data_IF_639237974157
#
_entry.id   IF_639237974157
#
_cell.length_a   1.000
_cell.length_b   1.000
_cell.length_c   1.000
_cell.angle_alpha   90.00
_cell.angle_beta   90.00
_cell.angle_gamma   90.00
#
_symmetry.space_group_name_H-M   'P 1'
#
loop_
_entity.id
_entity.type
_entity.pdbx_description
1 polymer ?
#
# COMPACT_ATOMS: atom_id res chain seq x y z
N UNK A 1 5.38 8.38 -0.29
CA UNK A 1 5.28 8.72 0.79
C UNK A 1 6.56 7.45 1.35
N UNK A 2 7.00 7.87 3.12
CA UNK A 2 7.61 6.52 3.24
C UNK A 2 7.28 6.33 4.90
N UNK A 3 6.34 5.24 5.16
CA UNK A 3 6.24 4.67 6.71
C UNK A 3 7.49 4.38 7.33
N UNK A 4 7.43 4.79 8.62
CA UNK A 4 7.87 4.77 9.29
C UNK A 4 7.68 3.21 9.80
N UNK A 5 9.01 2.43 10.03
CA UNK A 5 8.70 1.08 10.68
C UNK A 5 8.64 0.95 12.51
N UNK A 6 8.04 0.07 12.82
CA UNK A 6 7.39 -0.50 13.92
C UNK A 6 8.33 -0.23 14.64
N UNK A 7 9.58 -0.16 15.25
CA UNK A 7 10.73 -0.04 16.15
C UNK A 7 11.54 0.50 15.49
N UNK A 8 12.45 0.95 16.69
CA UNK A 8 13.55 1.85 16.59
C UNK A 8 14.94 1.24 15.64
N UNK A 9 14.87 1.52 14.63
CA UNK A 9 16.57 1.06 13.60
C UNK A 9 17.46 1.49 15.15
N UNK A 10 18.01 0.80 15.86
CA UNK A 10 19.27 0.81 16.08
C UNK A 10 20.56 0.26 15.38
N UNK A 11 21.57 1.34 14.85
CA UNK A 11 22.12 1.43 14.46
C UNK A 11 23.80 0.54 14.61
N UNK A 12 23.43 -0.72 15.92
CA UNK A 12 24.15 -1.34 15.98
C UNK A 12 24.40 -2.80 16.42
N UNK A 13 23.56 -3.61 15.35
CA UNK A 13 22.69 -4.67 15.12
C UNK A 13 22.84 -5.24 14.01
N UNK A 14 23.40 -5.02 12.89
CA UNK A 14 23.79 -5.72 11.41
C UNK A 14 24.43 -6.96 11.52
N UNK A 15 23.79 -7.67 12.18
CA UNK A 15 24.37 -9.85 12.41
C UNK A 15 23.26 -10.19 11.81
N UNK A 16 23.81 -10.27 10.24
CA UNK A 16 23.38 -12.05 9.03
C UNK A 16 22.38 -12.33 9.56
N UNK A 17 21.18 -11.57 9.41
CA UNK A 17 19.79 -11.97 9.34
C UNK A 17 19.45 -11.21 7.54
N UNK A 18 18.77 -11.59 6.61
CA UNK A 18 18.19 -11.08 5.67
C UNK A 18 17.14 -10.14 5.64
N UNK A 19 17.78 -8.52 6.10
CA UNK A 19 17.19 -7.41 5.84
C UNK A 19 16.73 -7.26 5.05
N UNK A 20 15.66 -7.92 4.20
CA UNK A 20 14.57 -7.89 3.09
C UNK A 20 13.90 -5.76 3.24
N UNK A 21 14.66 -5.06 2.77
CA UNK A 21 13.65 -3.83 2.76
C UNK A 21 12.63 -3.81 1.93
N UNK A 22 10.83 -3.73 1.85
CA UNK A 22 10.01 -3.64 1.33
C UNK A 22 9.83 -2.18 0.73
N UNK A 23 9.72 -2.38 -0.61
CA UNK A 23 9.16 -1.29 -1.12
C UNK A 23 7.56 -2.07 -1.82
N UNK A 24 6.44 -1.19 -1.33
CA UNK A 24 5.09 -1.08 -2.34
C UNK A 24 4.86 -0.25 -2.61
N UNK A 25 4.29 -0.63 -4.00
CA UNK A 25 4.07 0.59 -5.29
C UNK A 25 2.45 0.15 -5.45
N UNK A 26 1.84 0.93 -5.40
CA UNK A 26 0.70 1.16 -5.59
C UNK A 26 0.92 2.01 -7.20
N UNK A 27 0.90 1.30 -8.42
CA UNK A 27 0.99 1.46 -9.25
C UNK A 27 -0.36 1.62 -9.97
N UNK A 28 -0.29 2.53 -11.36
CA UNK A 28 -1.45 2.37 -11.85
C UNK A 28 -1.04 1.44 -13.25
N UNK A 29 -1.60 0.00 -13.74
CA UNK A 29 -1.06 -0.13 -14.57
C UNK A 29 -1.42 0.83 -16.10
N UNK A 30 0.04 0.97 -16.98
CA UNK A 30 0.19 2.00 -17.97
C UNK A 30 -0.78 1.42 -19.40
N UNK A 31 -1.82 0.26 -19.04
CA UNK A 31 -2.34 -0.06 -20.45
C UNK A 31 -3.41 0.64 -21.15
N UNK A 32 -4.31 1.73 -20.03
CA UNK A 32 -5.11 2.50 -21.14
C UNK A 32 -5.00 3.74 -21.01
N UNK A 33 -3.79 4.51 -20.93
CA UNK A 33 -3.84 5.46 -20.99
C UNK A 33 -2.05 6.05 -22.22
N UNK A 34 -1.84 6.89 -22.75
CA UNK A 34 -0.86 6.73 -23.81
C UNK A 34 0.41 7.58 -23.22
N UNK A 35 0.25 7.92 -21.61
CA UNK A 35 0.69 8.97 -20.97
C UNK A 35 1.52 8.03 -19.40
N UNK A 36 2.65 8.24 -20.22
CA UNK A 36 3.77 7.22 -18.63
C UNK A 36 3.63 8.25 -17.70
N UNK A 37 3.19 7.47 -16.70
CA UNK A 37 2.72 7.85 -15.37
C UNK A 37 3.97 7.89 -14.59
N UNK A 38 4.72 6.54 -14.71
CA UNK A 38 5.77 6.39 -14.20
C UNK A 38 7.19 5.92 -14.79
N UNK A 39 8.35 6.31 -14.18
CA UNK A 39 9.39 5.23 -15.20
C UNK A 39 9.36 4.14 -14.73
N UNK A 40 10.33 2.69 -15.80
CA UNK A 40 10.75 1.89 -15.23
C UNK A 40 11.83 2.00 -14.34
N UNK A 41 12.15 1.94 -13.02
CA UNK A 41 13.50 1.92 -12.30
C UNK A 41 13.69 0.48 -11.81
N UNK A 42 13.45 -0.60 -11.92
CA UNK A 42 14.22 -1.82 -11.89
C UNK A 42 13.98 -2.63 -13.37
N UNK A 43 14.55 -3.53 -13.32
CA UNK A 43 14.57 -4.78 -14.30
C UNK A 43 13.34 -5.76 -13.98
N UNK A 44 12.23 -5.59 -15.09
CA UNK A 44 10.80 -5.98 -14.71
C UNK A 44 11.11 -7.69 -15.28
N UNK A 45 12.03 -8.31 -15.62
CA UNK A 45 12.52 -9.51 -16.26
C UNK A 45 13.92 -10.08 -16.10
N UNK A 46 13.94 -11.56 -16.24
CA UNK A 46 15.26 -12.03 -15.99
C UNK A 46 16.12 -11.55 -17.31
N UNK A 47 17.13 -10.29 -17.32
CA UNK A 47 18.08 -9.21 -17.91
C UNK A 47 19.23 -8.68 -17.43
N UNK A 48 20.23 -8.13 -18.30
CA UNK A 48 21.29 -7.25 -17.31
C UNK A 48 20.25 -6.49 -16.04
N UNK A 49 21.37 -5.92 -15.41
CA UNK A 49 21.18 -5.22 -14.15
C UNK A 49 20.75 -3.74 -15.00
N UNK A 50 19.46 -3.24 -13.86
CA UNK A 50 19.66 -1.75 -14.27
C UNK A 50 20.44 -0.63 -13.70
N UNK A 51 21.01 -0.25 -13.88
CA UNK A 51 22.32 0.76 -13.36
C UNK A 51 21.41 2.14 -13.36
N UNK A 52 21.72 2.78 -12.08
CA UNK A 52 21.59 4.17 -11.98
C UNK A 52 22.91 4.88 -10.79
N UNK A 53 23.48 4.96 -12.41
CA UNK A 53 25.21 5.59 -11.58
C UNK A 53 25.48 4.34 -10.79
N UNK A 54 25.76 4.58 -9.26
CA UNK A 54 26.76 3.38 -8.56
C UNK A 54 25.42 2.15 -8.25
N UNK A 55 24.24 2.56 -8.60
CA UNK A 55 23.26 1.62 -7.91
C UNK A 55 23.15 0.36 -9.18
N UNK A 56 23.04 -0.85 -9.25
CA UNK A 56 22.71 -1.99 -9.67
C UNK A 56 21.59 -2.54 -9.09
N UNK A 57 20.37 -2.71 -10.22
CA UNK A 57 19.00 -3.76 -9.76
C UNK A 57 18.90 -4.83 -10.33
N UNK A 58 19.36 -5.53 -9.89
CA UNK A 58 19.12 -7.52 -10.57
C UNK A 58 17.34 -7.85 -10.16
N UNK A 59 16.64 -8.17 -11.41
CA UNK A 59 16.19 -8.91 -11.47
C UNK A 59 16.18 -10.64 -10.68
N UNK A 60 15.48 -11.04 -9.78
CA UNK A 60 15.45 -12.40 -9.38
C UNK A 60 14.10 -13.47 -9.70
N UNK A 61 12.95 -12.62 -9.38
CA UNK A 61 11.48 -13.80 -9.94
C UNK A 61 10.51 -12.43 -9.48
N UNK A 62 9.59 -12.98 -9.84
CA UNK A 62 8.04 -12.75 -10.17
C UNK A 62 7.00 -13.38 -10.21
N UNK A 63 5.96 -13.43 -9.07
CA UNK A 63 4.72 -14.10 -8.58
C UNK A 63 3.48 -13.41 -8.62
N UNK A 64 2.73 -14.11 -8.37
CA UNK A 64 1.11 -13.03 -8.25
C UNK A 64 1.26 -13.46 -6.78
N UNK A 65 0.73 -12.58 -5.94
CA UNK A 65 0.29 -11.89 -4.87
C UNK A 65 -0.51 -12.85 -5.02
N UNK A 66 -1.15 -13.99 -3.57
CA UNK A 66 -2.12 -14.81 -3.52
C UNK A 66 -2.46 -14.36 -1.75
N UNK A 67 -4.24 -13.96 -1.72
CA UNK A 67 -4.35 -13.85 -0.80
C UNK A 67 -5.07 -14.51 0.05
N UNK A 68 -5.46 -14.96 0.57
CA UNK A 68 -5.80 -15.87 1.56
C UNK A 68 -7.58 -16.13 1.31
N UNK A 69 -7.91 -15.03 0.66
CA UNK A 69 -9.58 -14.79 0.46
C UNK A 69 -9.88 -14.89 -0.87
N UNK A 70 -11.07 -14.63 -1.04
CA UNK A 70 -12.16 -14.03 -2.11
C UNK A 70 -11.64 -12.66 -2.59
N UNK A 71 -10.62 -12.15 -3.39
CA UNK A 71 -10.70 -10.63 -3.98
C UNK A 71 -10.38 -10.63 -5.45
N UNK A 72 -11.05 -9.29 -5.56
CA UNK A 72 -10.79 -9.42 -7.36
C UNK A 72 -9.50 -8.36 -7.59
N UNK A 73 -8.74 -7.97 -6.42
CA UNK A 73 -7.63 -7.23 -6.14
C UNK A 73 -6.53 -8.04 -6.69
N UNK A 74 -5.73 -7.34 -7.69
CA UNK A 74 -4.57 -7.90 -7.93
C UNK A 74 -3.26 -7.96 -7.55
N UNK A 75 -2.32 -8.19 -7.34
CA UNK A 75 -0.80 -7.50 -6.91
C UNK A 75 -0.06 -8.37 -7.33
N UNK A 76 0.89 -8.48 -7.59
CA UNK A 76 1.90 -9.17 -8.42
C UNK A 76 3.55 -8.67 -7.34
N UNK A 77 4.32 -9.87 -7.09
CA UNK A 77 5.28 -9.50 -6.42
C UNK A 77 6.83 -9.31 -7.33
N UNK A 78 7.73 -8.38 -7.17
CA UNK A 78 8.89 -8.54 -8.09
C UNK A 78 10.01 -8.86 -6.82
N UNK A 79 10.59 -9.99 -6.94
CA UNK A 79 12.20 -9.93 -5.96
C UNK A 79 13.37 -8.86 -6.57
N UNK A 80 13.84 -8.35 -6.11
CA UNK A 80 14.80 -7.77 -6.74
C UNK A 80 16.22 -7.81 -5.53
N UNK A 81 17.60 -7.43 -6.40
CA UNK A 81 18.50 -7.60 -5.04
C UNK A 81 19.65 -6.21 -5.69
N UNK A 82 19.76 -5.22 -5.32
CA UNK A 82 20.39 -3.85 -5.06
C UNK A 82 21.50 -4.46 -4.84
N UNK A 83 22.74 -3.59 -5.33
CA UNK A 83 23.91 -3.65 -5.17
C UNK A 83 24.36 -2.05 -5.42
N UNK A 84 25.27 -1.86 -4.36
CA UNK A 84 26.13 -0.34 -4.10
C UNK A 84 27.49 -0.77 -4.05
N UNK A 85 27.91 0.04 -4.58
CA UNK A 85 29.74 -0.09 -4.06
C UNK A 85 30.19 -0.46 -2.28
N UNK A 86 30.60 -0.58 -1.91
CA UNK A 86 30.91 -0.35 -0.18
C UNK A 86 30.25 -0.59 0.73
N UNK A 87 28.91 -1.17 0.28
CA UNK A 87 27.86 -2.18 0.52
C UNK A 87 26.75 -3.54 0.75
N UNK A 88 27.10 -4.08 1.34
CA UNK A 88 25.87 -5.34 1.38
C UNK A 88 24.74 -5.49 0.23
N UNK A 89 25.02 -6.32 0.11
CA UNK A 89 24.07 -6.42 -0.92
C UNK A 89 22.18 -6.96 -0.44
N UNK A 90 21.50 -5.58 -1.02
CA UNK A 90 19.99 -5.53 -0.25
C UNK A 90 19.36 -6.37 -1.39
N UNK A 91 18.12 -6.93 -0.42
CA UNK A 91 17.17 -8.18 -1.07
C UNK A 91 16.21 -6.71 -1.46
N UNK A 92 15.64 -6.96 -1.87
CA UNK A 92 14.26 -5.50 -2.45
C UNK A 92 13.28 -7.11 -2.52
N UNK A 93 11.94 -6.84 -2.16
CA UNK A 93 10.48 -7.19 -2.44
C UNK A 93 9.94 -5.96 -2.64
N UNK A 94 9.18 -6.25 -4.13
CA UNK A 94 8.61 -4.97 -4.78
C UNK A 94 6.71 -5.36 -5.26
N UNK A 95 5.99 -4.89 -4.02
CA UNK A 95 4.95 -5.49 -4.02
C UNK A 95 4.06 -4.36 -5.32
N UNK A 96 3.73 -4.88 -6.45
CA UNK A 96 2.37 -3.85 -7.67
C UNK A 96 1.39 -4.22 -7.75
N UNK A 97 0.25 -3.31 -7.14
CA UNK A 97 -1.25 -3.59 -7.38
C UNK A 97 -1.11 -2.81 -8.92
N UNK A 98 -1.60 -3.96 -9.63
CA UNK A 98 -1.63 -4.08 -10.96
C UNK A 98 -3.23 -3.14 -11.40
N UNK A 99 -4.25 -3.70 -10.87
CA UNK A 99 -5.88 -3.28 -11.15
C UNK A 99 -6.38 -2.60 -10.68
N UNK A 100 -5.44 -1.31 -9.90
CA UNK A 100 -5.69 -0.71 -8.96
C UNK A 100 -6.29 0.88 -10.22
N UNK A 101 -7.37 0.96 -10.49
CA UNK A 101 -8.23 1.85 -11.88
C UNK A 101 -7.48 3.03 -11.99
N UNK A 102 -7.68 3.55 -12.92
CA UNK A 102 -7.25 5.03 -13.63
C UNK A 102 -7.61 6.19 -12.82
N UNK A 103 -9.36 6.02 -12.73
CA UNK A 103 -10.14 6.81 -12.70
C UNK A 103 -10.79 5.97 -11.23
N UNK A 104 -11.31 6.37 -10.37
CA UNK A 104 -11.63 5.60 -9.01
C UNK A 104 -10.78 4.78 -8.10
N UNK A 105 -11.46 3.91 -7.65
CA UNK A 105 -10.84 3.03 -6.54
C UNK A 105 -10.83 1.49 -6.85
N UNK A 106 -10.24 0.77 -6.01
CA UNK A 106 -10.12 -0.71 -6.36
C UNK A 106 -12.05 -1.37 -5.39
N UNK A 107 -12.14 -2.47 -5.64
CA UNK A 107 -13.18 -2.92 -4.49
C UNK A 107 -12.49 -2.94 -3.04
N UNK A 108 -13.44 -2.46 -2.30
CA UNK A 108 -13.27 -2.18 -0.83
C UNK A 108 -13.73 -3.22 -0.27
N UNK A 109 -12.78 -4.02 -0.10
CA UNK A 109 -12.24 -5.24 0.40
C UNK A 109 -11.13 -5.08 1.11
N UNK A 110 -11.16 -6.45 1.72
CA UNK A 110 -9.87 -6.97 2.97
C UNK A 110 -8.61 -6.64 2.80
N UNK A 111 -8.22 -6.79 0.85
CA UNK A 111 -6.97 -6.69 0.45
C UNK A 111 -6.12 -6.04 0.95
N UNK A 112 -6.47 -4.11 0.68
CA UNK A 112 -4.98 -3.48 1.03
C UNK A 112 -4.58 -3.57 2.92
N UNK A 113 -5.65 -3.97 3.30
CA UNK A 113 -5.46 -4.32 5.27
C UNK A 113 -4.84 -5.66 5.22
N UNK A 114 -4.98 -6.25 4.48
CA UNK A 114 -4.31 -7.82 4.26
C UNK A 114 -2.57 -7.83 3.87
N UNK A 115 -2.66 -6.76 2.82
CA UNK A 115 -1.00 -6.52 2.23
C UNK A 115 -0.27 -5.76 3.10
N UNK A 116 -1.01 -4.79 3.68
CA UNK A 116 -0.38 -3.56 5.05
C UNK A 116 -0.13 -4.85 6.32
N UNK A 117 -1.16 -5.49 6.77
CA UNK A 117 -0.52 -6.95 7.82
C UNK A 117 0.59 -7.46 7.65
N UNK A 118 0.79 -7.69 5.78
CA UNK A 118 1.97 -8.84 5.93
C UNK A 118 3.61 -7.80 6.34
N UNK A 119 3.78 -6.52 6.21
CA UNK A 119 4.88 -6.09 6.80
C UNK A 119 4.44 -5.10 8.00
N UNK A 120 3.95 -5.60 9.05
CA UNK A 120 3.99 -5.43 10.20
C UNK A 120 5.32 -5.11 11.17
N UNK A 121 5.90 -6.27 10.95
CA UNK A 121 7.28 -6.76 11.25
C UNK A 121 7.89 -6.06 10.85
N UNK A 122 8.16 -5.75 9.50
CA UNK A 122 9.29 -4.93 8.94
C UNK A 122 9.73 -4.02 9.77
N UNK A 123 11.25 -3.67 10.17
CA UNK A 123 12.23 -2.77 11.19
C UNK A 123 12.62 -1.74 9.95
N UNK A 124 12.55 -1.69 8.32
CA UNK A 124 13.13 -0.32 8.04
C UNK A 124 11.79 0.25 7.13
N UNK A 125 12.11 1.63 6.78
CA UNK A 125 10.97 2.37 6.17
C UNK A 125 10.34 1.59 5.07
N UNK A 126 9.06 1.84 4.78
CA UNK A 126 8.68 1.15 3.79
C UNK A 126 8.29 2.43 2.44
N UNK A 127 8.64 2.24 1.41
CA UNK A 127 8.38 3.19 0.25
C UNK A 127 7.17 2.41 -0.23
N UNK A 128 5.65 4.06 -0.29
CA UNK A 128 5.34 3.81 -0.93
C UNK A 128 4.72 4.91 -1.75
N UNK A 129 4.71 4.70 -3.12
CA UNK A 129 4.11 5.51 -4.16
C UNK A 129 3.53 4.91 -5.40
N UNK A 130 2.62 6.18 -5.94
CA UNK A 130 1.76 5.97 -7.37
C UNK A 130 2.59 6.75 -8.56
N UNK A 131 1.28 7.93 -8.87
CA UNK A 131 2.06 8.36 -9.86
C UNK A 131 2.58 9.80 -9.73
N UNK A 132 2.00 10.91 -8.61
CA UNK A 132 2.27 11.85 -8.12
C UNK A 132 2.27 11.16 -7.16
N UNK A 133 2.08 10.51 -5.94
CA UNK A 133 2.33 9.63 -4.86
C UNK A 133 1.61 10.90 -3.58
N UNK A 134 0.37 11.05 -4.21
CA UNK A 134 -0.36 11.38 -3.01
C UNK A 134 -1.67 10.90 -3.06
N UNK A 135 -2.95 10.61 -4.31
CA UNK A 135 -3.78 10.08 -4.26
C UNK A 135 -3.97 8.72 -3.32
N UNK A 136 -3.73 7.73 -4.45
CA UNK A 136 -3.74 6.19 -4.06
C UNK A 136 -2.64 5.75 -2.78
N UNK A 137 -1.45 6.38 -2.83
CA UNK A 137 -0.26 6.61 -1.62
C UNK A 137 -1.27 7.37 -0.62
N UNK A 138 -1.70 8.21 -0.39
CA UNK A 138 -2.69 8.38 0.60
C UNK A 138 -3.58 7.71 1.53
N UNK A 139 -4.06 6.84 0.22
CA UNK A 139 -5.61 6.13 0.94
C UNK A 139 -4.51 4.89 1.50
N UNK A 140 -3.82 4.50 1.01
CA UNK A 140 -3.03 3.27 1.57
C UNK A 140 -2.22 3.65 3.40
N UNK A 141 -1.77 4.74 2.99
CA UNK A 141 -0.86 5.38 4.59
C UNK A 141 -2.09 5.53 5.50
N UNK A 142 -3.20 6.12 4.79
CA UNK A 142 -4.64 6.82 5.51
C UNK A 142 -4.95 5.24 6.70
N UNK A 143 -4.67 4.34 5.43
CA UNK A 143 -5.63 2.87 6.11
C UNK A 143 -4.40 2.50 7.12
N UNK A 144 -3.30 2.66 6.77
CA UNK A 144 -2.71 2.07 7.86
C UNK A 144 -2.29 2.79 9.18
N UNK A 145 -2.32 4.10 9.21
CA UNK A 145 -2.44 5.01 9.96
C UNK A 145 -3.84 4.56 11.28
N UNK A 146 -4.48 4.44 10.65
CA UNK A 146 -5.80 3.70 10.95
C UNK A 146 -5.94 2.87 11.88
N UNK A 147 -5.26 1.31 11.54
CA UNK A 147 -4.72 -0.06 11.78
C UNK A 147 -3.89 0.30 12.68
N UNK A 148 -2.85 1.24 12.67
CA UNK A 148 -1.78 1.26 13.74
C UNK A 148 -2.19 1.81 15.46
N UNK A 149 -3.64 2.55 15.23
CA UNK A 149 -4.15 3.06 16.31
C UNK A 149 -4.21 1.75 16.79
N UNK A 150 -5.69 1.09 16.10
CA UNK A 150 -5.96 0.28 16.76
C UNK A 150 -5.45 -0.65 17.57
N UNK A 151 -4.40 -1.07 16.66
CA UNK A 151 -3.35 -2.60 17.36
C UNK A 151 -3.04 -1.76 18.11
N UNK A 152 -2.32 -0.60 18.37
CA UNK A 152 -1.88 -0.15 19.75
C UNK A 152 -2.98 -0.23 21.11
N UNK A 153 -4.31 -0.06 20.45
CA UNK A 153 -5.21 -0.52 21.80
C UNK A 153 -5.98 0.97 21.58
N UNK A 154 -5.85 1.85 20.52
CA UNK A 154 -5.93 3.32 20.89
C UNK A 154 -7.97 3.25 20.50
N UNK A 155 -8.61 4.60 20.39
CA UNK A 155 -9.97 4.59 19.70
C UNK A 155 -9.88 5.53 18.32
N UNK A 156 -10.24 4.86 17.09
CA UNK A 156 -10.28 6.16 16.35
C UNK A 156 -11.51 7.01 16.23
N UNK A 157 -10.50 8.13 16.05
CA UNK A 157 -11.17 9.23 15.73
C UNK A 157 -11.77 9.66 14.56
N UNK A 158 -12.42 10.89 14.34
CA UNK A 158 -12.59 10.70 13.02
C UNK A 158 -12.13 11.07 12.01
N UNK A 159 -12.30 10.33 10.62
CA UNK A 159 -10.67 9.98 10.06
C UNK A 159 -10.43 10.97 9.43
N UNK A 160 -10.69 12.23 9.17
CA UNK A 160 -10.62 13.95 8.54
C UNK A 160 -9.32 13.98 9.77
N UNK A 161 -9.50 13.99 10.73
CA UNK A 161 -8.58 14.38 11.82
C UNK A 161 -6.90 13.53 10.99
N UNK A 162 -7.08 12.18 10.97
CA UNK A 162 -6.07 11.30 10.63
C UNK A 162 -5.31 12.10 9.31
N UNK A 163 -6.23 12.42 7.99
CA UNK A 163 -5.85 12.95 7.21
C UNK A 163 -5.11 14.32 7.03
N UNK A 164 -5.40 14.75 7.66
CA UNK A 164 -4.90 16.26 8.38
C UNK A 164 -3.59 15.97 8.77
N UNK A 165 -3.41 15.18 9.51
CA UNK A 165 -1.98 14.56 9.71
C UNK A 165 -1.11 14.26 8.57
N UNK A 166 -1.93 13.49 7.94
CA UNK A 166 -1.14 12.93 6.63
C UNK A 166 -0.99 14.01 5.54
N UNK A 167 -1.90 15.05 5.43
CA UNK A 167 -1.41 15.92 4.50
C UNK A 167 -0.36 17.08 5.13
N UNK A 168 -0.19 16.99 6.39
CA UNK A 168 0.88 18.08 7.01
C UNK A 168 2.14 17.72 6.81
N UNK A 169 2.46 15.89 6.35
CA UNK A 169 3.28 15.48 5.65
C UNK A 169 3.58 15.52 4.50
N UNK A 170 2.33 15.59 3.90
CA UNK A 170 2.40 15.61 2.15
C UNK A 170 1.24 15.59 1.53
N UNK A 171 1.51 17.04 1.31
CA UNK A 171 0.33 17.81 0.59
C UNK A 171 -0.47 17.17 -0.27
N UNK A 172 -1.85 17.56 -0.25
CA UNK A 172 -2.89 16.88 -1.43
C UNK A 172 -2.94 15.38 -0.92
N UNK A 173 -2.47 14.92 0.17
CA UNK A 173 -2.71 13.45 0.21
C UNK A 173 -4.20 13.11 -0.15
N UNK A 174 -4.50 12.27 -0.52
CA UNK A 174 -6.13 12.12 -0.86
C UNK A 174 -6.80 12.94 -1.89
N UNK A 175 -6.89 12.58 -2.94
CA UNK A 175 -7.21 13.60 -4.04
C UNK A 175 -8.30 13.89 -4.38
N UNK A 176 -9.32 12.34 -4.28
CA UNK A 176 -11.07 12.65 -4.56
C UNK A 176 -11.40 12.02 -3.34
N UNK A 177 -12.87 12.70 -3.32
CA UNK A 177 -13.62 11.94 -2.59
C UNK A 177 -13.47 10.71 -2.91
N UNK A 178 -13.76 10.11 -3.93
CA UNK A 178 -14.59 8.64 -3.59
C UNK A 178 -12.99 7.71 -3.28
N UNK A 179 -11.77 8.18 -2.94
CA UNK A 179 -10.54 7.94 -1.71
C UNK A 179 -10.50 8.29 -0.79
N UNK A 180 -11.17 9.12 -0.32
CA UNK A 180 -11.41 8.76 0.88
C UNK A 180 -12.75 8.08 1.25
N UNK A 181 -14.28 7.94 0.58
CA UNK A 181 -14.74 6.86 0.84
C UNK A 181 -14.28 5.53 1.01
N UNK A 182 -13.12 5.25 0.25
CA UNK A 182 -12.73 4.02 -0.10
C UNK A 182 -12.21 3.52 1.44
N UNK A 183 -11.56 4.59 1.99
CA UNK A 183 -10.52 4.33 3.25
C UNK A 183 -11.90 3.97 4.11
N UNK A 184 -12.86 4.48 4.20
CA UNK A 184 -13.85 4.52 4.78
C UNK A 184 -14.81 2.84 5.30
N UNK A 185 -14.70 2.65 3.72
CA UNK A 185 -15.65 1.32 3.30
C UNK A 185 -14.82 0.28 3.65
N UNK A 186 -13.39 0.28 3.54
CA UNK A 186 -12.73 -0.89 3.57
C UNK A 186 -12.28 -1.18 5.02
N UNK A 187 -12.62 -0.06 5.81
CA UNK A 187 -12.60 -0.65 7.53
C UNK A 187 -13.69 -0.39 7.65
N UNK A 188 -14.71 -0.23 7.40
CA UNK A 188 -16.35 -0.97 8.13
C UNK A 188 -16.27 -2.22 7.61
N UNK A 189 -15.80 -2.41 6.48
CA UNK A 189 -15.85 -3.98 6.11
C UNK A 189 -14.86 -4.64 6.29
N UNK A 190 -13.47 -4.13 7.18
CA UNK A 190 -12.78 -4.64 8.69
C UNK A 190 -13.61 -5.19 10.12
N UNK A 191 -13.89 -3.91 10.22
CA UNK A 191 -15.27 -4.14 12.03
C UNK A 191 -16.06 -4.78 11.70
N UNK A 192 -16.93 -4.71 10.61
CA UNK A 192 -17.99 -5.83 10.39
C UNK A 192 -17.33 -7.22 10.71
N UNK A 193 -16.45 -7.40 9.80
CA UNK A 193 -15.92 -9.17 9.61
C UNK A 193 -14.85 -9.39 11.07
N UNK A 194 -14.54 -8.17 11.66
CA UNK A 194 -14.00 -8.85 13.21
C UNK A 194 -14.46 -8.71 14.18
N UNK A 195 -16.30 -8.29 13.90
CA UNK A 195 -17.16 -8.25 15.04
C UNK A 195 -16.84 -7.11 15.71
N UNK A 196 -16.31 -6.06 15.59
CA UNK A 196 -15.98 -4.67 16.34
C UNK A 196 -17.20 -3.71 16.17
N UNK A 197 -18.51 -4.20 15.49
CA UNK A 197 -19.61 -3.68 14.68
C UNK A 197 -20.28 -4.26 15.86
N UNK A 198 -21.71 -3.83 16.60
CA UNK A 198 -22.75 -4.16 16.82
C UNK A 198 -23.67 -4.82 15.92
N UNK A 199 -24.21 -5.72 15.80
CA UNK A 199 -24.92 -6.16 14.23
C UNK A 199 -26.22 -5.32 14.36
N UNK A 200 -26.67 -4.82 15.08
CA UNK A 200 -27.58 -3.50 15.34
C UNK A 200 -27.36 -2.56 14.54
N UNK A 201 -26.18 -2.24 14.20
CA UNK A 201 -25.33 -1.35 13.18
C UNK A 201 -25.45 -1.84 11.75
N UNK A 202 -25.92 -2.99 11.65
CA UNK A 202 -25.80 -3.83 9.82
C UNK A 202 -26.27 -3.37 9.17
N UNK A 203 -27.51 -2.75 9.21
CA UNK A 203 -28.56 -1.89 8.41
C UNK A 203 -27.87 -0.53 7.42
N UNK A 204 -27.09 0.36 8.91
CA UNK A 204 -26.95 1.61 8.24
C UNK A 204 -25.90 0.92 7.54
N UNK A 205 -24.79 0.06 7.60
CA UNK A 205 -23.63 -0.03 7.32
C UNK A 205 -24.04 -0.94 5.59
N UNK A 206 -25.08 -1.53 5.67
CA UNK A 206 -25.46 -1.60 4.37
C UNK A 206 -26.12 -0.50 3.47
N UNK A 207 -26.64 0.08 3.94
CA UNK A 207 -26.98 1.59 3.23
C UNK A 207 -25.97 2.41 3.35
N UNK A 208 -25.25 2.76 3.53
CA UNK A 208 -23.73 3.15 3.47
C UNK A 208 -22.94 2.46 2.33
N UNK A 209 -22.73 1.42 2.27
CA UNK A 209 -22.07 0.62 1.50
C UNK A 209 -22.63 0.62 0.08
N UNK A 210 -24.31 0.59 -0.10
CA UNK A 210 -25.05 0.82 -0.99
C UNK A 210 -24.70 2.27 -2.05
N UNK A 211 -24.55 3.01 -1.02
CA UNK A 211 -24.17 4.42 -1.65
C UNK A 211 -23.00 4.46 -2.20
N UNK A 212 -22.14 3.78 -1.22
CA UNK A 212 -20.57 4.08 -2.18
C UNK A 212 -20.78 2.59 -3.23
N UNK A 213 -21.32 2.07 -3.35
CA UNK A 213 -20.91 1.18 -4.57
C UNK A 213 -21.77 2.26 -5.92
N UNK A 214 -22.60 2.89 -5.44
CA UNK A 214 -23.47 3.76 -6.08
C UNK A 214 -22.15 4.65 -7.20
N UNK A 215 -21.82 5.59 -6.34
CA UNK A 215 -20.68 6.55 -6.08
C UNK A 215 -19.45 5.99 -6.73
N UNK A 216 -18.70 4.80 -6.63
CA UNK A 216 -17.52 4.30 -6.83
C UNK A 216 -17.99 3.10 -8.28
N UNK A 217 -18.76 2.98 -8.43
CA UNK A 217 -19.04 1.82 -9.86
C UNK A 217 -18.97 2.83 -11.00
N UNK A 218 -19.16 2.22 -12.13
CA UNK A 218 -19.05 2.54 -13.65
C UNK A 218 -17.73 3.22 -14.30
N UNK A 219 -16.54 2.91 -13.92
CA UNK A 219 -15.15 3.47 -14.43
C UNK A 219 -14.51 2.25 -14.33
#
# INVERSE_FOLDING_TARGET
MILPSSGRCSTSTLKSGIDSRVCIVVRCLEKLLKSKKCAVYFPTVASAPMTFNNVQVFFKSQEQYTFPFETKSKVEITFLEVKIPGFPTHSCSHYHWIDWPDRGVPPADLAPLHLLDSFKNTKCPIIIHCSAGIGRTGSIVLLQHAMEVLQKGGTLEEMSVYLLEVRKQRNNSIQTDQQFLFVHQVLLTYFRRTGLIPESLYPLLDGFTTEYNSLTSGF
#
